data_IF_370047600104
#
_entry.id   IF_370047600104
#
_cell.length_a   1.000
_cell.length_b   1.000
_cell.length_c   1.000
_cell.angle_alpha   90.00
_cell.angle_beta   90.00
_cell.angle_gamma   90.00
#
_symmetry.space_group_name_H-M   'P 1'
#
loop_
_entity.id
_entity.type
_entity.pdbx_description
1 polymer ?
#
# COMPACT_ATOMS: atom_id res chain seq x y z
N UNK A 1 -12.30 -7.78 15.15
CA UNK A 1 -11.86 -6.93 13.58
C UNK A 1 -10.61 -6.46 13.62
N UNK A 2 -9.32 -7.01 12.78
CA UNK A 2 -8.16 -6.28 12.66
C UNK A 2 -8.55 -5.03 12.37
N UNK A 3 -8.29 -4.41 13.08
CA UNK A 3 -8.26 -2.52 12.00
C UNK A 3 -6.44 -2.96 10.86
N UNK A 4 -6.39 -2.28 9.92
CA UNK A 4 -5.58 -2.34 9.29
C UNK A 4 -4.72 -3.71 8.64
N UNK A 5 -5.29 -4.76 8.20
CA UNK A 5 -4.98 -5.70 7.39
C UNK A 5 -3.80 -4.99 6.11
N UNK A 6 -3.88 -4.34 5.65
CA UNK A 6 -3.49 -3.51 4.36
C UNK A 6 -2.14 -3.00 4.92
N UNK A 7 -1.98 -2.10 6.23
CA UNK A 7 -0.79 -1.80 6.58
C UNK A 7 0.19 -3.44 7.05
N UNK A 8 -0.99 -3.92 8.05
CA UNK A 8 0.20 -5.05 8.34
C UNK A 8 0.87 -5.77 6.65
N UNK A 9 -0.15 -6.08 5.67
CA UNK A 9 0.63 -7.09 4.29
C UNK A 9 1.93 -5.36 4.06
N UNK A 10 1.65 -4.17 3.97
CA UNK A 10 2.64 -3.43 3.80
C UNK A 10 3.85 -3.72 4.13
N UNK A 11 3.64 -3.63 5.46
CA UNK A 11 4.63 -3.53 6.74
C UNK A 11 5.59 -4.98 6.63
N UNK A 12 5.09 -6.12 6.41
CA UNK A 12 5.52 -7.20 6.17
C UNK A 12 6.75 -7.29 4.76
N UNK A 13 5.83 -7.12 3.56
CA UNK A 13 6.62 -6.74 2.46
C UNK A 13 7.75 -5.79 2.70
N UNK A 14 7.61 -4.62 3.04
CA UNK A 14 8.84 -3.92 3.17
C UNK A 14 9.41 -4.07 4.18
N UNK A 15 9.26 -4.91 5.22
CA UNK A 15 10.63 -5.75 6.03
C UNK A 15 11.20 -7.40 5.45
N UNK A 16 10.94 -7.22 4.42
CA UNK A 16 11.56 -8.91 3.46
C UNK A 16 13.07 -8.01 3.48
N UNK A 17 14.41 -9.00 3.80
CA UNK A 17 15.50 -8.68 3.70
C UNK A 17 15.70 -9.30 1.72
N UNK A 18 16.26 -8.31 1.51
CA UNK A 18 17.16 -8.58 0.22
C UNK A 18 16.21 -8.32 -1.14
N UNK A 19 15.32 -7.14 -0.85
CA UNK A 19 14.46 -6.79 -2.01
C UNK A 19 14.46 -5.27 -2.27
N UNK A 20 15.16 -4.87 -3.53
CA UNK A 20 15.29 -3.66 -3.76
C UNK A 20 14.32 -2.58 -3.81
N UNK A 21 14.41 -1.11 -3.14
CA UNK A 21 13.87 -0.16 -2.94
C UNK A 21 12.35 -0.17 -4.10
N UNK A 22 12.97 -0.61 -5.49
CA UNK A 22 11.94 -0.37 -6.71
C UNK A 22 11.07 -1.54 -6.73
N UNK A 23 11.40 -2.50 -6.14
CA UNK A 23 10.20 -3.78 -6.11
C UNK A 23 9.77 -3.57 -4.77
N UNK A 24 9.64 -3.18 -3.88
CA UNK A 24 9.03 -2.33 -2.52
C UNK A 24 8.17 -1.90 -2.44
N UNK A 25 8.45 -0.90 -3.85
CA UNK A 25 7.51 0.74 -4.15
C UNK A 25 6.50 -0.18 -4.93
N UNK A 26 7.21 -1.30 -5.86
CA UNK A 26 5.98 -1.24 -6.97
C UNK A 26 5.04 -2.62 -6.04
N UNK A 27 6.01 -3.47 -4.86
CA UNK A 27 4.32 -4.33 -4.28
C UNK A 27 3.61 -3.15 -3.54
N UNK A 28 4.00 -2.29 -2.99
CA UNK A 28 3.37 -1.05 -1.99
C UNK A 28 1.92 -0.88 -2.53
N UNK A 29 2.34 -0.52 -4.15
CA UNK A 29 1.41 -0.10 -4.73
C UNK A 29 0.81 -0.19 -5.24
N UNK A 30 0.67 -1.88 -5.77
CA UNK A 30 0.55 -2.96 -6.66
C UNK A 30 -0.71 -3.45 -4.97
N UNK A 31 -0.24 -3.98 -4.22
CA UNK A 31 -1.60 -4.09 -2.92
C UNK A 31 -2.67 -2.72 -2.48
N UNK A 32 -2.12 -1.40 -2.27
CA UNK A 32 -2.79 -0.56 -2.13
C UNK A 32 -4.03 -0.30 -3.60
N UNK A 33 -3.38 -0.74 -4.53
CA UNK A 33 -4.54 -0.46 -5.65
C UNK A 33 -5.26 -1.44 -5.61
N UNK A 34 -5.51 -3.08 -4.93
CA UNK A 34 -5.57 -4.33 -5.43
C UNK A 34 -6.98 -3.62 -4.05
N UNK A 35 -6.44 -3.20 -2.83
CA UNK A 35 -7.40 -2.57 -1.60
C UNK A 35 -8.77 -1.96 -2.29
N UNK A 36 -8.15 -0.97 -3.06
CA UNK A 36 -9.10 0.21 -3.44
C UNK A 36 -10.24 -0.61 -4.74
N UNK A 37 -9.27 -0.92 -4.97
CA UNK A 37 -10.44 -1.94 -6.42
C UNK A 37 -11.04 -2.93 -5.59
N UNK A 38 -11.10 -3.72 -5.06
CA UNK A 38 -11.41 -4.71 -4.02
C UNK A 38 -12.75 -4.02 -3.27
N UNK A 39 -12.28 -2.73 -3.22
CA UNK A 39 -13.29 -2.23 -1.95
C UNK A 39 -13.67 -2.59 -0.48
N UNK A 40 -12.27 -3.21 -0.40
CA UNK A 40 -11.89 -3.88 1.33
C UNK A 40 -11.29 -2.88 2.21
N UNK A 41 -11.96 -1.51 1.97
CA UNK A 41 -11.78 -0.62 2.81
C UNK A 41 -13.33 -0.61 4.01
N UNK A 42 -13.28 -0.64 5.56
CA UNK A 42 -14.67 -0.52 6.45
C UNK A 42 -14.79 1.06 6.38
N UNK A 43 -14.08 2.40 6.05
CA UNK A 43 -14.25 3.65 5.94
C UNK A 43 -13.87 4.26 5.02
N UNK A 44 -14.78 5.46 4.90
CA UNK A 44 -14.15 6.49 3.85
C UNK A 44 -12.44 6.89 4.14
N UNK A 45 -12.50 7.20 5.74
CA UNK A 45 -11.03 7.23 5.59
C UNK A 45 -9.80 6.28 5.43
N UNK A 46 -10.19 5.36 5.72
CA UNK A 46 -9.24 4.05 5.05
C UNK A 46 -9.33 4.35 3.74
N UNK A 47 -10.11 4.21 2.92
CA UNK A 47 -9.80 4.62 1.66
C UNK A 47 -9.13 5.61 0.80
N UNK A 48 -9.23 6.92 1.85
CA UNK A 48 -8.77 8.26 1.42
C UNK A 48 -6.96 8.32 1.59
N UNK A 49 -6.92 6.99 2.80
CA UNK A 49 -5.47 6.91 2.94
C UNK A 49 -4.55 5.86 1.61
N UNK A 50 -5.57 4.96 1.48
CA UNK A 50 -4.80 4.04 0.72
C UNK A 50 -4.77 4.87 -0.62
N UNK A 51 -5.38 5.68 -1.20
CA UNK A 51 -5.62 6.83 -2.25
C UNK A 51 -4.11 7.40 -2.26
N UNK A 52 -4.08 8.22 -1.14
CA UNK A 52 -2.98 8.93 -0.28
C UNK A 52 -1.31 8.59 -0.65
N UNK A 53 -1.60 7.14 -0.29
CA UNK A 53 -0.45 6.00 -0.18
C UNK A 53 -0.37 5.87 -1.37
N UNK A 54 -0.91 5.68 -2.61
CA UNK A 54 -0.96 5.51 -3.72
C UNK A 54 -0.05 6.23 -4.43
N UNK A 55 -1.07 7.43 -4.13
CA UNK A 55 -0.26 8.99 -4.65
C UNK A 55 0.86 9.08 -4.85
N UNK A 56 1.84 8.64 -3.09
CA UNK A 56 2.88 9.15 -2.60
C UNK A 56 3.95 8.03 -3.21
N UNK A 57 3.92 6.89 -3.56
CA UNK A 57 4.27 5.92 -4.27
C UNK A 57 4.53 6.32 -5.54
N UNK A 58 3.68 6.71 -5.93
CA UNK A 58 3.83 7.47 -7.53
C UNK A 58 5.26 8.50 -7.68
N UNK A 59 4.98 9.26 -6.82
CA UNK A 59 5.99 10.50 -6.54
C UNK A 59 7.39 10.41 -6.18
N UNK A 60 7.54 8.54 -5.25
CA UNK A 60 8.63 8.41 -5.22
C UNK A 60 9.18 7.75 -6.92
N UNK A 61 8.55 7.24 -7.10
CA UNK A 61 8.59 6.27 -8.36
C UNK A 61 9.47 7.20 -9.68
N UNK A 62 8.82 8.50 -9.68
CA UNK A 62 9.07 9.54 -10.91
C UNK A 62 9.05 10.76 -9.95
N UNK A 63 10.62 10.93 -9.26
CA UNK A 63 11.18 12.05 -8.89
C UNK A 63 11.67 12.86 -9.88
#
# INVERSE_FOLDING_TARGET
MTENQVLHRLNRYCHMKGMPLEEKLFYAKLIATMDLESGQYTTEAERRNLEQFSASIDKLRNP
#
